data_IF_463516857320
#
_entry.id   IF_463516857320
#
_cell.length_a   1.000
_cell.length_b   1.000
_cell.length_c   1.000
_cell.angle_alpha   90.00
_cell.angle_beta   90.00
_cell.angle_gamma   90.00
#
_symmetry.space_group_name_H-M   'P 1'
#
loop_
_entity.id
_entity.type
_entity.pdbx_description
1 polymer ?
#
# COMPACT_ATOMS: atom_id res chain seq x y z
N UNK A 1 -16.35 -35.76 19.09
CA UNK A 1 -15.96 -34.41 19.13
C UNK A 1 -16.13 -33.33 20.32
N UNK A 2 -15.31 -32.75 20.87
CA UNK A 2 -16.00 -32.06 22.19
C UNK A 2 -16.83 -30.90 21.24
N UNK A 3 -17.81 -29.79 22.07
CA UNK A 3 -18.09 -28.90 21.82
C UNK A 3 -17.62 -27.64 21.34
N UNK A 4 -15.99 -27.20 21.40
CA UNK A 4 -15.61 -26.61 20.16
C UNK A 4 -14.87 -26.87 19.31
N UNK A 5 -15.22 -28.45 19.02
CA UNK A 5 -14.37 -29.10 17.98
C UNK A 5 -15.65 -28.96 16.61
N UNK A 6 -16.60 -29.02 17.36
CA UNK A 6 -18.11 -28.79 17.15
C UNK A 6 -18.52 -27.54 16.17
N UNK A 7 -18.37 -26.63 17.02
CA UNK A 7 -18.05 -25.04 16.57
C UNK A 7 -17.35 -25.18 15.22
N UNK A 8 -16.24 -25.26 15.99
CA UNK A 8 -14.77 -25.10 14.98
C UNK A 8 -14.87 -25.68 13.02
N UNK A 9 -15.90 -27.08 13.32
CA UNK A 9 -16.18 -27.90 12.25
C UNK A 9 -17.33 -26.91 11.57
N UNK A 10 -18.02 -26.17 12.51
CA UNK A 10 -19.20 -25.68 11.30
C UNK A 10 -18.97 -24.40 10.97
N UNK A 11 -18.10 -23.39 12.03
CA UNK A 11 -17.46 -22.51 11.31
C UNK A 11 -16.66 -22.76 9.81
N UNK A 12 -15.88 -23.85 10.23
CA UNK A 12 -15.27 -23.90 8.80
C UNK A 12 -15.82 -24.55 7.72
N UNK A 13 -17.08 -24.83 7.78
CA UNK A 13 -18.22 -25.39 6.74
C UNK A 13 -19.19 -23.68 6.56
N UNK A 14 -19.17 -23.28 7.16
CA UNK A 14 -20.30 -21.82 7.15
C UNK A 14 -19.33 -20.96 5.96
N UNK A 15 -17.95 -20.50 6.36
CA UNK A 15 -16.73 -20.12 5.98
C UNK A 15 -16.60 -21.15 4.19
N UNK A 16 -16.15 -21.99 4.36
CA UNK A 16 -16.16 -23.06 3.20
C UNK A 16 -17.80 -22.83 2.03
N UNK A 17 -18.72 -22.47 2.38
CA UNK A 17 -19.80 -22.64 2.17
C UNK A 17 -20.13 -21.32 1.43
N UNK A 18 -19.55 -20.22 1.33
CA UNK A 18 -19.64 -18.37 1.11
C UNK A 18 -19.10 -18.78 -0.07
N UNK A 19 -19.78 -18.11 -1.24
CA UNK A 19 -20.13 -17.80 -2.57
C UNK A 19 -18.17 -17.88 -3.04
N UNK A 20 -17.27 -17.26 -2.16
CA UNK A 20 -16.24 -16.83 -2.54
C UNK A 20 -15.32 -18.04 -2.19
N UNK A 21 -15.40 -18.91 -1.67
CA UNK A 21 -14.67 -20.05 -1.43
C UNK A 21 -15.27 -21.19 -2.09
N UNK A 22 -16.20 -22.02 -1.47
CA UNK A 22 -16.50 -23.43 -2.53
C UNK A 22 -17.82 -23.16 -2.90
N UNK A 23 -18.68 -21.86 -2.99
CA UNK A 23 -20.06 -21.80 -3.13
C UNK A 23 -21.09 -22.72 -2.67
N UNK A 24 -20.65 -23.44 -1.72
CA UNK A 24 -21.83 -25.12 -1.05
C UNK A 24 -20.54 -25.25 -0.01
N UNK A 25 -21.43 -26.29 0.97
CA UNK A 25 -20.99 -27.04 1.75
C UNK A 25 -19.39 -28.10 1.09
N UNK A 26 -18.74 -28.28 1.91
CA UNK A 26 -17.89 -29.06 1.05
C UNK A 26 -18.26 -30.75 1.38
N UNK A 27 -18.19 -31.57 0.20
CA UNK A 27 -18.50 -33.27 -0.09
C UNK A 27 -18.10 -33.92 0.67
N UNK A 28 -16.71 -33.64 1.57
CA UNK A 28 -16.15 -34.28 2.89
C UNK A 28 -15.51 -33.01 3.75
N UNK A 29 -15.20 -33.40 5.13
CA UNK A 29 -14.78 -32.57 6.04
C UNK A 29 -14.43 -33.28 6.99
N UNK A 30 -12.68 -33.38 7.67
CA UNK A 30 -13.21 -34.53 8.71
C UNK A 30 -11.40 -33.60 9.22
N UNK A 31 -11.76 -33.40 10.61
CA UNK A 31 -10.90 -32.94 11.71
C UNK A 31 -9.25 -34.17 11.27
N UNK A 32 -7.94 -33.13 10.67
CA UNK A 32 -7.10 -33.87 10.87
C UNK A 32 -5.58 -33.45 11.56
N UNK A 33 -6.12 -32.62 12.55
CA UNK A 33 -4.88 -32.37 13.46
C UNK A 33 -5.76 -30.90 14.27
N UNK A 34 -4.50 -30.86 15.17
CA UNK A 34 -5.13 -29.62 16.47
C UNK A 34 -3.59 -29.02 17.30
N UNK A 35 -3.75 -27.94 17.62
CA UNK A 35 -2.58 -26.97 17.88
C UNK A 35 -3.15 -25.75 18.89
N UNK A 36 -1.71 -25.54 19.44
CA UNK A 36 -1.78 -24.46 20.34
C UNK A 36 -0.79 -23.32 19.61
N UNK A 37 -1.13 -22.19 19.46
CA UNK A 37 -0.33 -20.90 18.87
C UNK A 37 -0.37 -19.78 19.56
N UNK A 38 0.38 -19.21 20.14
CA UNK A 38 -0.51 -17.38 21.14
C UNK A 38 -1.37 -17.41 21.58
N UNK A 39 -1.22 -18.70 22.81
CA UNK A 39 -2.41 -19.43 24.10
C UNK A 39 -4.10 -19.36 23.43
N UNK A 40 -3.81 -19.48 21.91
CA UNK A 40 -5.27 -19.47 21.50
C UNK A 40 -4.89 -21.05 20.88
N UNK A 41 -6.35 -21.96 21.01
CA UNK A 41 -6.28 -23.31 20.49
C UNK A 41 -7.03 -23.26 18.87
N UNK A 42 -6.47 -24.28 18.07
CA UNK A 42 -6.82 -24.62 16.74
C UNK A 42 -6.85 -25.53 16.49
N UNK A 43 -7.46 -25.58 15.06
CA UNK A 43 -8.20 -27.14 14.58
C UNK A 43 -7.74 -27.15 13.10
N UNK A 44 -7.01 -28.28 12.62
CA UNK A 44 -7.00 -28.46 11.25
C UNK A 44 -8.40 -29.31 10.77
N UNK A 45 -8.41 -28.66 9.63
CA UNK A 45 -9.16 -29.45 8.38
C UNK A 45 -8.94 -29.90 7.61
N UNK A 46 -9.19 -30.90 7.01
CA UNK A 46 -8.95 -31.93 5.77
C UNK A 46 -10.53 -31.56 4.90
N UNK A 47 -10.08 -31.02 3.95
CA UNK A 47 -11.77 -31.23 3.18
C UNK A 47 -11.45 -31.69 2.12
N UNK A 48 -12.57 -32.15 0.82
CA UNK A 48 -12.87 -32.59 -0.58
C UNK A 48 -14.00 -31.20 -1.06
N UNK A 49 -13.53 -30.82 -2.18
CA UNK A 49 -14.81 -29.70 -2.86
C UNK A 49 -15.58 -30.59 -3.61
N UNK A 50 -15.11 -31.83 -3.73
CA UNK A 50 -16.03 -33.13 -4.41
C UNK A 50 -15.91 -34.60 -3.86
N UNK A 51 -16.07 -35.68 -3.94
CA UNK A 51 -16.38 -36.90 -3.60
C UNK A 51 -15.46 -37.26 -4.37
N UNK A 52 -14.75 -37.21 -5.18
CA UNK A 52 -13.69 -37.97 -5.84
C UNK A 52 -12.14 -37.01 -6.28
N UNK A 53 -12.75 -35.67 -5.04
CA UNK A 53 -11.55 -34.67 -5.15
C UNK A 53 -10.29 -34.65 -4.17
N UNK A 54 -9.12 -33.80 -4.40
CA UNK A 54 -8.16 -34.27 -3.58
C UNK A 54 -8.01 -33.69 -2.12
N UNK A 55 -7.70 -34.32 -0.89
CA UNK A 55 -7.90 -33.44 0.08
C UNK A 55 -6.62 -32.16 0.11
N UNK A 56 -7.93 -30.99 0.85
CA UNK A 56 -7.35 -30.03 1.11
C UNK A 56 -7.07 -29.58 2.22
N UNK A 57 -6.04 -28.72 2.45
CA UNK A 57 -5.49 -27.78 3.84
C UNK A 57 -6.67 -26.83 4.36
N UNK A 58 -7.12 -26.66 5.45
CA UNK A 58 -8.45 -25.69 6.02
C UNK A 58 -7.85 -25.78 7.69
N UNK A 59 -7.68 -24.30 7.73
CA UNK A 59 -7.34 -24.14 9.72
C UNK A 59 -8.33 -23.50 10.09
N UNK A 60 -9.21 -23.71 11.20
CA UNK A 60 -10.06 -22.70 12.16
C UNK A 60 -9.60 -23.03 13.36
N UNK A 61 -9.43 -21.57 13.88
CA UNK A 61 -9.03 -21.44 15.64
C UNK A 61 -9.06 -19.65 15.69
N UNK A 62 -8.13 -19.61 16.71
CA UNK A 62 -8.27 -18.49 17.71
C UNK A 62 -9.30 -19.15 18.85
N UNK A 63 -9.29 -20.09 19.48
CA UNK A 63 -10.15 -20.31 20.84
C UNK A 63 -9.44 -19.92 22.31
N UNK A 64 -10.23 -19.01 22.97
CA UNK A 64 -9.80 -19.45 24.28
C UNK A 64 -10.13 -20.70 24.98
N UNK A 65 -9.09 -21.46 25.85
CA UNK A 65 -9.09 -22.74 26.63
C UNK A 65 -10.62 -22.77 26.86
N UNK A 66 -12.13 -23.43 26.58
CA UNK A 66 -13.41 -24.07 26.98
C UNK A 66 -14.22 -22.80 25.90
N UNK A 67 -14.09 -22.20 25.41
CA UNK A 67 -14.89 -21.31 24.78
C UNK A 67 -15.25 -21.78 23.14
N UNK A 68 -16.54 -21.16 22.76
CA UNK A 68 -16.86 -21.62 21.35
C UNK A 68 -16.70 -20.70 19.96
N UNK A 69 -16.64 -19.69 20.91
CA UNK A 69 -16.18 -18.47 19.71
C UNK A 69 -14.96 -17.92 19.45
N UNK A 70 -14.41 -17.57 17.93
CA UNK A 70 -12.76 -17.54 17.65
C UNK A 70 -13.05 -16.04 17.20
N UNK A 71 -11.31 -15.80 16.89
CA UNK A 71 -11.23 -14.71 16.98
C UNK A 71 -10.77 -14.47 15.42
N UNK A 72 -12.01 -15.10 14.58
CA UNK A 72 -11.32 -14.87 13.09
C UNK A 72 -10.78 -15.93 12.25
N UNK A 73 -10.25 -16.38 12.68
CA UNK A 73 -8.23 -17.43 11.76
C UNK A 73 -9.18 -18.72 11.47
N UNK A 74 -10.46 -18.27 10.45
CA UNK A 74 -10.95 -19.26 10.02
C UNK A 74 -10.50 -19.26 8.27
N UNK A 75 -9.46 -20.06 7.63
CA UNK A 75 -9.15 -19.95 6.57
C UNK A 75 -8.66 -21.09 5.45
N UNK A 76 -8.40 -20.91 4.46
CA UNK A 76 -7.70 -22.14 3.44
C UNK A 76 -7.39 -21.24 2.57
N UNK A 77 -6.17 -21.83 1.54
CA UNK A 77 -5.55 -21.86 0.52
C UNK A 77 -5.58 -22.55 -0.47
N UNK A 78 -6.40 -23.48 0.42
CA UNK A 78 -7.39 -24.56 -1.35
C UNK A 78 -5.98 -25.80 -1.56
N UNK A 79 -4.64 -25.80 -0.87
CA UNK A 79 -3.65 -26.35 -1.13
C UNK A 79 -3.71 -27.78 -0.60
N UNK A 80 -3.02 -28.77 -1.21
CA UNK A 80 -3.53 -30.31 -0.74
C UNK A 80 -3.01 -30.26 0.72
N UNK A 81 -3.42 -31.40 0.98
CA UNK A 81 -3.31 -31.75 2.19
C UNK A 81 -2.35 -32.62 2.20
N UNK A 82 -1.63 -32.14 2.96
CA UNK A 82 -0.62 -33.45 3.51
C UNK A 82 -0.13 -33.62 4.73
N UNK A 83 -0.02 -35.11 5.71
CA UNK A 83 -0.42 -35.20 6.72
C UNK A 83 0.77 -34.52 7.31
N UNK A 84 2.13 -34.63 6.71
CA UNK A 84 3.56 -34.32 7.46
C UNK A 84 3.91 -32.79 7.42
N UNK A 85 3.02 -32.79 6.81
CA UNK A 85 3.31 -30.51 6.46
C UNK A 85 2.66 -29.90 6.69
N UNK A 86 0.82 -30.65 7.60
CA UNK A 86 0.00 -29.75 7.58
C UNK A 86 -0.45 -28.83 8.78
N UNK A 87 0.46 -29.18 9.29
CA UNK A 87 0.87 -28.63 10.78
C UNK A 87 1.11 -27.63 10.83
N UNK A 88 2.60 -27.49 10.24
CA UNK A 88 3.34 -26.15 9.93
C UNK A 88 2.65 -25.15 9.40
N UNK A 89 1.98 -25.77 7.94
CA UNK A 89 1.41 -25.08 7.05
C UNK A 89 0.38 -23.83 7.55
N UNK A 90 -0.56 -24.95 8.59
CA UNK A 90 -1.71 -24.31 9.14
C UNK A 90 -1.13 -22.88 9.99
N UNK A 91 0.13 -23.35 10.81
CA UNK A 91 0.89 -22.17 11.80
C UNK A 91 0.95 -21.26 10.53
N UNK A 92 1.49 -21.21 9.58
CA UNK A 92 1.76 -20.00 8.40
C UNK A 92 0.64 -19.41 8.22
N UNK A 93 -0.22 -19.71 7.52
CA UNK A 93 -1.94 -19.37 7.34
C UNK A 93 -1.93 -18.47 8.72
N UNK A 94 -1.80 -19.25 10.01
CA UNK A 94 -2.58 -18.32 11.15
C UNK A 94 -1.35 -16.83 11.30
N UNK A 95 0.08 -17.28 11.15
CA UNK A 95 0.58 -15.71 11.52
C UNK A 95 0.77 -14.89 10.66
N UNK A 96 0.32 -15.32 9.02
CA UNK A 96 -0.28 -14.34 8.19
C UNK A 96 -1.47 -13.68 8.88
N UNK A 97 -2.24 -14.43 8.86
CA UNK A 97 -3.68 -13.94 9.37
C UNK A 97 -3.55 -12.90 10.47
N UNK A 98 -2.90 -13.32 11.78
CA UNK A 98 -2.71 -12.14 13.07
C UNK A 98 -1.41 -11.19 12.35
N UNK A 99 -0.64 -11.45 11.86
CA UNK A 99 0.27 -10.46 11.30
C UNK A 99 -0.45 -8.95 10.73
N UNK A 100 -1.24 -9.78 9.58
CA UNK A 100 -2.19 -8.43 8.98
C UNK A 100 -3.18 -8.02 10.15
N UNK A 101 -3.78 -8.80 11.21
CA UNK A 101 -4.17 -8.14 12.25
C UNK A 101 -3.88 -7.10 12.96
N UNK A 102 -3.11 -7.65 13.72
CA UNK A 102 -1.86 -7.17 14.34
C UNK A 102 -1.42 -5.80 13.52
N UNK A 103 -1.05 -5.72 12.64
CA UNK A 103 -0.51 -4.26 12.05
C UNK A 103 -1.76 -3.78 11.41
N UNK A 104 -3.32 -4.18 11.46
CA UNK A 104 -4.65 -3.30 11.41
C UNK A 104 -4.93 -2.54 12.73
N UNK A 105 -4.68 -3.01 14.03
CA UNK A 105 -4.72 -3.47 15.35
C UNK A 105 -3.93 -2.12 15.75
N UNK A 106 -2.33 -2.47 15.49
CA UNK A 106 -1.85 -1.21 15.42
C UNK A 106 -1.53 0.03 15.35
N UNK A 107 -2.36 0.12 14.09
CA UNK A 107 -2.17 1.46 13.21
C UNK A 107 -3.61 1.74 14.05
N UNK A 108 -4.36 0.89 14.30
CA UNK A 108 -5.32 1.72 15.00
C UNK A 108 -5.43 2.39 16.36
N UNK A 109 -4.14 1.52 17.34
CA UNK A 109 -3.75 1.79 18.75
C UNK A 109 -2.75 2.89 18.84
N UNK A 110 -1.97 3.02 17.48
CA UNK A 110 -0.88 4.22 17.70
C UNK A 110 -1.61 5.41 17.19
N UNK A 111 -2.83 5.13 16.10
CA UNK A 111 -3.58 6.45 16.27
C UNK A 111 -4.66 6.90 17.22
N UNK A 112 -4.47 6.31 18.12
CA UNK A 112 -5.19 6.46 19.24
C UNK A 112 -4.14 7.14 20.28
N UNK A 113 -3.28 6.22 20.49
CA UNK A 113 -1.97 6.92 21.50
C UNK A 113 -1.04 8.33 20.90
N UNK A 114 -1.04 8.77 20.12
CA UNK A 114 -0.48 9.74 19.21
C UNK A 114 -1.19 10.90 19.33
N UNK A 115 -2.53 10.67 19.90
CA UNK A 115 -3.24 11.92 20.70
C UNK A 115 -2.91 12.41 21.92
N UNK A 116 -2.51 11.47 22.89
CA UNK A 116 -2.34 11.84 24.53
C UNK A 116 -0.54 11.97 25.10
N UNK A 117 0.29 11.93 24.19
CA UNK A 117 1.77 12.14 24.64
C UNK A 117 2.54 12.44 24.08
N UNK A 118 3.08 13.70 24.00
CA UNK A 118 4.32 14.26 23.46
C UNK A 118 5.47 14.05 23.82
N UNK A 119 6.54 13.22 23.86
CA UNK A 119 7.80 12.77 24.08
C UNK A 119 8.88 12.28 23.06
N UNK A 120 9.10 12.65 22.26
CA UNK A 120 10.75 12.70 21.94
C UNK A 120 11.44 11.16 22.07
N UNK A 121 11.08 10.33 20.97
CA UNK A 121 11.78 9.20 20.73
C UNK A 121 12.04 8.71 19.12
N UNK A 122 11.94 9.73 18.00
CA UNK A 122 11.48 9.74 16.91
C UNK A 122 13.02 9.27 15.94
N UNK A 123 12.90 8.28 16.78
CA UNK A 123 14.50 7.49 15.59
C UNK A 123 14.29 5.48 15.18
N UNK A 124 12.92 5.08 15.68
CA UNK A 124 12.47 4.40 15.28
C UNK A 124 11.09 3.95 14.88
N UNK A 125 10.60 4.93 14.71
CA UNK A 125 9.33 4.88 13.94
C UNK A 125 9.51 5.06 12.20
N UNK A 126 10.24 5.64 11.96
CA UNK A 126 10.48 6.28 10.76
C UNK A 126 11.03 5.03 9.34
N UNK A 127 11.44 3.58 9.99
CA UNK A 127 11.96 2.52 9.58
C UNK A 127 11.12 1.59 9.09
N UNK A 128 9.78 1.51 9.68
CA UNK A 128 8.87 0.83 9.92
C UNK A 128 7.61 0.70 8.40
N UNK A 129 7.68 2.24 7.78
CA UNK A 129 7.09 2.63 6.54
C UNK A 129 7.17 2.59 5.77
N UNK A 130 8.52 2.56 5.90
CA UNK A 130 9.58 2.31 4.18
C UNK A 130 9.44 1.06 3.27
N UNK A 131 8.99 1.02 2.34
CA UNK A 131 8.99 0.07 1.18
C UNK A 131 7.93 -0.59 1.16
N UNK A 132 6.69 0.48 1.85
CA UNK A 132 5.37 -0.49 1.63
C UNK A 132 4.23 0.33 0.90
N UNK A 133 4.00 0.07 -0.55
CA UNK A 133 3.54 1.23 -1.59
C UNK A 133 2.08 0.94 -1.72
N UNK A 134 1.16 1.95 -1.24
CA UNK A 134 0.13 2.18 -1.17
C UNK A 134 -0.69 3.27 -1.97
N UNK A 135 -1.86 3.47 -2.78
CA UNK A 135 -2.01 4.44 -3.27
C UNK A 135 -4.18 3.79 -3.63
N UNK A 136 -4.69 5.00 -3.93
CA UNK A 136 -6.12 5.05 -3.95
C UNK A 136 -6.66 5.82 -5.05
N UNK A 137 -7.32 5.11 -6.14
CA UNK A 137 -8.04 5.86 -7.25
C UNK A 137 -9.59 5.67 -6.93
N UNK A 138 -9.61 7.47 -6.82
CA UNK A 138 -11.21 8.06 -6.21
C UNK A 138 -11.84 7.50 -7.48
N UNK A 139 -13.42 6.57 -7.37
CA UNK A 139 -13.88 6.36 -8.28
C UNK A 139 -15.42 6.82 -8.19
N UNK A 140 -16.30 7.73 -8.57
CA UNK A 140 -17.72 8.34 -8.83
C UNK A 140 -18.89 7.34 -8.68
N UNK A 141 -18.46 5.43 -8.89
CA UNK A 141 -19.02 5.00 -8.79
C UNK A 141 -18.09 3.44 -8.43
N UNK A 142 -18.80 2.47 -7.65
CA UNK A 142 -18.04 1.55 -7.49
C UNK A 142 -18.27 -0.03 -8.49
N UNK A 143 -17.26 0.98 -9.82
CA UNK A 143 -17.65 -0.03 -11.17
C UNK A 143 -15.79 0.32 -11.51
N UNK A 144 -15.51 -0.75 -12.29
CA UNK A 144 -14.44 -0.89 -12.79
C UNK A 144 -14.72 -1.97 -14.13
N UNK A 145 -13.81 -1.63 -15.14
CA UNK A 145 -13.54 -2.90 -16.35
C UNK A 145 -11.97 -3.55 -15.79
N UNK A 146 -12.06 -4.30 -15.44
CA UNK A 146 -10.81 -5.48 -15.29
C UNK A 146 -10.14 -5.98 -16.08
N UNK A 147 -11.33 -6.20 -17.31
CA UNK A 147 -10.78 -6.80 -18.53
C UNK A 147 -9.37 -5.61 -19.65
N UNK A 148 -10.53 -3.93 -19.27
CA UNK A 148 -9.87 -2.77 -19.76
C UNK A 148 -8.77 -2.74 -18.94
N UNK A 149 -8.79 -3.26 -17.36
CA UNK A 149 -7.12 -2.43 -16.55
C UNK A 149 -6.35 -3.64 -16.91
N UNK A 150 -6.33 -5.06 -17.15
CA UNK A 150 -5.76 -5.95 -17.72
C UNK A 150 -4.98 -5.53 -19.21
N UNK A 151 -5.61 -4.84 -20.13
CA UNK A 151 -5.34 -4.63 -21.40
C UNK A 151 -4.42 -3.52 -21.23
N UNK A 152 -4.28 -2.20 -20.87
CA UNK A 152 -3.90 -1.67 -20.25
C UNK A 152 -2.42 -1.66 -19.24
N UNK A 153 -2.16 -2.69 -18.85
CA UNK A 153 -1.54 -2.83 -18.20
C UNK A 153 -0.25 -3.47 -18.98
N UNK A 154 -1.09 -4.36 -19.69
CA UNK A 154 0.05 -5.27 -20.66
C UNK A 154 0.33 -4.32 -21.29
N UNK A 155 -0.73 -3.24 -22.40
CA UNK A 155 -0.17 -2.42 -23.62
C UNK A 155 0.93 -1.47 -23.17
N UNK A 156 0.48 -0.84 -21.84
CA UNK A 156 1.18 0.37 -21.58
C UNK A 156 2.68 0.12 -21.11
N UNK A 157 2.86 -1.24 -20.53
CA UNK A 157 4.12 -1.94 -19.29
C UNK A 157 4.28 -3.16 -19.15
N UNK A 158 3.65 -3.57 -20.15
CA UNK A 158 4.37 -4.97 -20.47
C UNK A 158 3.97 -6.09 -19.31
N UNK A 159 2.94 -5.66 -18.27
CA UNK A 159 2.83 -6.58 -17.64
C UNK A 159 1.63 -7.68 -17.83
N UNK A 160 2.07 -8.89 -18.29
CA UNK A 160 1.12 -10.04 -18.60
C UNK A 160 0.21 -10.70 -17.29
N UNK A 161 -1.22 -10.77 -17.79
CA UNK A 161 -1.87 -11.57 -16.70
C UNK A 161 -1.57 -13.07 -17.13
N UNK A 162 -1.25 -13.68 -18.03
CA UNK A 162 -1.81 -14.53 -18.65
C UNK A 162 -0.22 -15.66 -19.35
N UNK A 163 0.95 -14.60 -18.78
CA UNK A 163 2.23 -15.37 -19.07
C UNK A 163 2.10 -17.03 -19.00
N UNK A 164 2.61 -17.81 -19.78
CA UNK A 164 2.24 -19.31 -19.84
C UNK A 164 2.39 -20.11 -18.05
N UNK A 165 1.76 -21.03 -18.03
CA UNK A 165 1.51 -22.21 -16.97
C UNK A 165 2.92 -22.89 -16.82
N UNK A 166 4.15 -22.48 -17.48
CA UNK A 166 5.40 -23.09 -17.20
C UNK A 166 6.26 -22.02 -16.97
N UNK A 167 5.87 -20.91 -17.17
CA UNK A 167 6.63 -19.86 -16.23
C UNK A 167 6.29 -18.59 -15.48
N UNK A 168 4.71 -19.12 -15.07
CA UNK A 168 4.09 -18.46 -14.21
C UNK A 168 4.31 -17.29 -12.93
N UNK A 169 4.03 -15.86 -13.37
CA UNK A 169 4.00 -15.19 -12.20
C UNK A 169 2.19 -15.42 -11.96
N UNK A 170 2.22 -16.18 -10.29
CA UNK A 170 0.76 -16.63 -10.16
C UNK A 170 -0.12 -15.22 -9.79
N UNK A 171 -1.04 -14.90 -10.69
CA UNK A 171 -1.91 -14.22 -10.69
C UNK A 171 -3.75 -14.86 -10.06
N UNK A 172 -4.31 -14.07 -9.09
CA UNK A 172 -5.13 -14.65 -8.64
C UNK A 172 -6.41 -13.87 -8.77
N UNK A 173 -7.65 -13.95 -8.67
CA UNK A 173 -8.62 -13.33 -9.51
C UNK A 173 -9.60 -13.75 -8.04
N UNK A 174 -10.39 -12.72 -7.70
CA UNK A 174 -11.68 -13.27 -6.66
C UNK A 174 -12.57 -13.19 -7.52
N UNK A 175 -13.93 -14.05 -7.17
CA UNK A 175 -15.29 -14.80 -7.87
C UNK A 175 -16.06 -13.89 -8.67
N UNK A 176 -16.00 -12.81 -7.64
CA UNK A 176 -16.76 -11.47 -7.95
C UNK A 176 -16.36 -10.17 -8.85
N UNK A 177 -15.06 -10.62 -9.10
CA UNK A 177 -13.80 -9.98 -9.81
C UNK A 177 -14.09 -8.13 -9.16
N UNK A 178 -13.82 -8.46 -7.87
CA UNK A 178 -13.33 -7.29 -7.34
C UNK A 178 -12.34 -7.02 -6.39
N UNK A 179 -11.10 -8.26 -6.61
CA UNK A 179 -9.72 -7.31 -6.28
C UNK A 179 -9.27 -8.92 -7.35
N UNK A 180 -7.51 -8.78 -6.71
CA UNK A 180 -7.01 -9.80 -7.33
C UNK A 180 -5.83 -9.56 -7.35
N UNK A 181 -4.44 -10.44 -7.43
CA UNK A 181 -3.42 -10.30 -6.42
C UNK A 181 -2.44 -10.16 -7.97
N UNK A 182 -0.78 -10.21 -8.43
CA UNK A 182 -0.17 -10.68 -9.39
C UNK A 182 1.24 -10.46 -8.60
N UNK A 183 1.90 -11.35 -9.15
CA UNK A 183 3.50 -11.14 -8.78
C UNK A 183 4.15 -10.70 -10.23
N UNK A 184 5.12 -9.52 -9.95
CA UNK A 184 5.40 -8.90 -11.26
C UNK A 184 7.07 -8.92 -10.76
N UNK A 185 8.27 -9.91 -11.17
CA UNK A 185 9.31 -9.71 -10.88
C UNK A 185 9.58 -10.04 -9.83
N UNK A 186 9.13 -11.21 -8.80
CA UNK A 186 9.06 -10.88 -7.15
C UNK A 186 8.58 -9.96 -6.69
N UNK A 187 7.84 -9.05 -6.95
CA UNK A 187 7.06 -8.39 -6.58
C UNK A 187 5.24 -8.87 -6.16
N UNK A 188 4.62 -8.18 -5.06
CA UNK A 188 3.39 -9.02 -5.14
C UNK A 188 2.66 -6.92 -4.82
N UNK A 189 1.66 -7.54 -6.00
CA UNK A 189 0.84 -6.17 -6.46
C UNK A 189 -0.80 -6.64 -6.24
N UNK A 190 -1.33 -6.31 -5.31
CA UNK A 190 -2.74 -6.04 -4.89
C UNK A 190 -3.52 -5.21 -5.05
N UNK A 191 -4.86 -5.28 -6.31
CA UNK A 191 -5.78 -4.27 -6.37
C UNK A 191 -6.92 -5.03 -5.88
N UNK A 192 -7.74 -3.87 -5.45
CA UNK A 192 -9.17 -4.34 -4.84
C UNK A 192 -10.01 -3.17 -5.13
N UNK A 193 -11.27 -2.87 -5.60
CA UNK A 193 -12.24 -2.15 -6.12
C UNK A 193 -13.26 -2.48 -4.17
N UNK A 194 -13.20 -1.23 -3.66
CA UNK A 194 -13.91 -0.84 -2.41
C UNK A 194 -15.01 0.12 -2.63
N UNK A 195 -16.10 -0.60 -2.39
CA UNK A 195 -17.65 -0.36 -2.40
C UNK A 195 -17.63 1.26 -1.58
N UNK A 196 -16.87 1.60 -1.01
CA UNK A 196 -17.04 2.63 -0.03
C UNK A 196 -15.91 3.84 -0.31
N UNK A 197 -16.22 5.22 0.13
CA UNK A 197 -15.41 5.97 0.05
C UNK A 197 -14.19 6.20 0.56
N UNK A 198 -12.61 6.63 0.35
CA UNK A 198 -11.90 6.72 1.79
C UNK A 198 -12.36 7.14 3.06
N UNK A 199 -12.45 6.75 3.88
CA UNK A 199 -12.34 6.55 5.20
C UNK A 199 -12.12 8.01 5.54
N UNK A 200 -13.06 8.84 6.59
CA UNK A 200 -12.55 10.05 7.49
C UNK A 200 -12.26 11.39 6.79
N UNK A 201 -12.89 11.79 5.56
CA UNK A 201 -12.55 12.75 4.83
C UNK A 201 -11.20 13.32 4.87
N UNK A 202 -10.29 11.78 5.00
CA UNK A 202 -8.68 12.17 4.44
C UNK A 202 -8.52 12.26 3.44
N UNK A 203 -8.75 11.84 2.38
CA UNK A 203 -8.78 12.51 0.89
C UNK A 203 -9.01 14.22 1.10
N UNK A 204 -10.59 14.58 1.04
CA UNK A 204 -10.98 15.66 1.24
C UNK A 204 -9.76 16.19 1.68
N UNK A 205 -9.74 15.79 2.98
CA UNK A 205 -8.35 16.89 3.80
C UNK A 205 -7.43 17.47 3.55
N UNK A 206 -6.68 16.88 2.51
CA UNK A 206 -5.01 16.21 1.65
C UNK A 206 -5.42 16.60 0.13
N UNK A 207 -6.50 16.54 -0.35
CA UNK A 207 -7.24 17.42 -1.33
C UNK A 207 -6.93 19.05 -1.51
N UNK A 208 -6.92 19.81 -0.04
CA UNK A 208 -7.78 21.10 0.01
C UNK A 208 -5.64 22.03 0.00
N UNK A 209 -4.81 20.94 0.20
CA UNK A 209 -3.24 21.62 0.21
C UNK A 209 -2.87 21.57 -0.90
N UNK A 210 -3.73 20.99 -2.30
CA UNK A 210 -3.24 21.21 -3.61
C UNK A 210 -3.28 22.14 -4.22
N UNK A 211 -2.46 23.05 -4.55
CA UNK A 211 -2.75 24.50 -5.53
C UNK A 211 -2.32 23.89 -6.66
N UNK A 212 -2.05 22.91 -7.46
CA UNK A 212 -1.68 22.44 -8.94
C UNK A 212 -3.10 22.41 -9.76
N UNK A 213 -4.28 21.76 -8.87
CA UNK A 213 -5.55 21.26 -9.50
C UNK A 213 -6.54 21.54 -8.16
N UNK A 214 -6.81 22.75 -8.89
CA UNK A 214 -7.85 23.06 -8.25
C UNK A 214 -9.13 22.40 -8.27
N UNK A 215 -9.55 21.58 -8.71
CA UNK A 215 -10.88 20.66 -8.92
C UNK A 215 -10.79 19.70 -7.64
N UNK A 216 -9.39 19.30 -7.31
CA UNK A 216 -8.88 17.87 -6.45
C UNK A 216 -9.94 17.82 -5.14
N UNK A 217 -10.38 19.23 -4.35
CA UNK A 217 -11.50 18.46 -3.33
C UNK A 217 -12.61 18.54 -3.39
N UNK A 218 -13.19 19.07 -5.23
CA UNK A 218 -14.51 18.38 -5.54
C UNK A 218 -14.45 17.00 -5.59
N UNK A 219 -13.56 16.94 -6.85
CA UNK A 219 -13.40 15.30 -7.17
C UNK A 219 -13.57 14.40 -5.72
N UNK A 220 -12.56 14.40 -4.83
CA UNK A 220 -12.64 13.82 -3.34
C UNK A 220 -13.68 13.92 -2.43
N UNK A 221 -15.04 14.73 -2.73
CA UNK A 221 -16.03 14.88 -2.35
C UNK A 221 -17.24 14.26 -3.26
N UNK A 222 -16.97 13.68 -4.50
CA UNK A 222 -17.86 13.41 -5.51
C UNK A 222 -17.69 11.51 -5.16
N UNK A 223 -16.19 11.29 -4.93
CA UNK A 223 -16.01 9.29 -4.68
C UNK A 223 -17.01 8.84 -4.34
N UNK A 224 -17.42 8.05 -4.57
CA UNK A 224 -18.04 6.84 -3.52
C UNK A 224 -17.54 5.60 -3.93
N UNK A 225 -16.18 5.14 -4.26
CA UNK A 225 -16.09 4.37 -4.01
C UNK A 225 -14.23 4.35 -4.54
N UNK A 226 -13.41 3.12 -4.14
CA UNK A 226 -12.29 3.56 -4.79
C UNK A 226 -11.74 2.02 -5.09
N UNK A 227 -10.72 2.05 -5.70
CA UNK A 227 -9.33 1.08 -6.24
C UNK A 227 -8.13 1.52 -5.44
N UNK A 228 -8.01 0.63 -4.42
CA UNK A 228 -6.82 0.24 -3.53
C UNK A 228 -6.00 -0.23 -4.34
N UNK A 229 -5.00 0.10 -4.79
CA UNK A 229 -3.34 -0.49 -5.28
C UNK A 229 -2.45 -0.84 -4.35
N UNK A 230 -1.60 -1.78 -3.66
CA UNK A 230 -0.77 -1.81 -2.69
C UNK A 230 -0.01 -2.71 -3.51
N UNK A 231 1.53 -2.66 -3.30
CA UNK A 231 2.54 -3.36 -3.90
C UNK A 231 3.77 -3.75 -2.34
N UNK A 232 3.47 -4.74 -2.86
CA UNK A 232 4.43 -5.27 -1.62
C UNK A 232 5.99 -6.01 -2.14
N UNK A 233 6.77 -6.49 -1.22
CA UNK A 233 7.81 -7.13 -1.95
C UNK A 233 9.16 -6.91 -1.41
N UNK A 234 8.83 -7.34 0.28
CA UNK A 234 10.47 -6.29 1.15
C UNK A 234 11.97 -6.88 0.11
N UNK A 235 11.99 -8.00 -0.18
CA UNK A 235 13.52 -8.31 -1.31
C UNK A 235 14.02 -7.44 -2.32
N UNK A 236 12.88 -6.61 -2.97
CA UNK A 236 12.85 -6.30 -4.03
C UNK A 236 13.68 -4.68 -3.61
N UNK A 237 14.35 -4.12 -4.76
CA UNK A 237 14.82 -2.62 -4.53
C UNK A 237 13.14 -1.70 -4.55
N UNK A 238 13.46 -0.61 -3.47
CA UNK A 238 12.38 -0.19 -3.35
C UNK A 238 11.94 1.05 -4.40
N UNK A 239 12.86 1.77 -5.39
CA UNK A 239 12.28 2.18 -6.47
C UNK A 239 12.03 1.42 -7.30
N UNK A 240 12.05 0.04 -7.29
CA UNK A 240 11.11 -0.63 -8.54
C UNK A 240 9.58 -0.96 -8.02
N UNK A 241 9.76 -1.20 -6.74
CA UNK A 241 8.19 -1.37 -6.21
C UNK A 241 7.37 -0.19 -6.27
N UNK A 242 7.95 1.07 -5.86
CA UNK A 242 7.37 2.30 -6.20
C UNK A 242 6.80 2.25 -7.81
N UNK A 243 7.92 2.04 -8.62
CA UNK A 243 7.95 1.63 -10.23
C UNK A 243 6.09 1.26 -10.46
N UNK A 244 6.32 0.06 -10.12
CA UNK A 244 5.63 -0.51 -9.96
C UNK A 244 3.81 0.28 -9.38
N UNK A 245 3.86 0.16 -8.62
CA UNK A 245 2.55 1.02 -7.97
C UNK A 245 2.28 1.96 -9.26
N UNK A 246 3.09 3.12 -9.67
CA UNK A 246 2.71 3.76 -10.35
C UNK A 246 1.81 3.36 -12.01
N UNK A 247 2.87 2.15 -12.32
CA UNK A 247 2.44 1.40 -13.44
C UNK A 247 0.85 0.74 -13.34
N UNK A 248 0.46 0.48 -12.04
CA UNK A 248 -1.05 0.39 -11.88
C UNK A 248 -1.75 1.19 -11.88
N UNK A 249 -1.62 2.49 -10.74
CA UNK A 249 -2.09 3.62 -10.74
C UNK A 249 -2.55 4.31 -11.90
N UNK A 250 -1.57 4.39 -13.25
CA UNK A 250 -1.94 4.99 -14.26
C UNK A 250 -2.72 4.11 -15.32
N UNK A 251 -2.70 3.20 -14.92
CA UNK A 251 -3.52 1.49 -15.37
C UNK A 251 -4.96 2.28 -14.99
N UNK A 252 -4.65 2.35 -13.82
CA UNK A 252 -6.66 2.37 -13.17
C UNK A 252 -7.01 4.01 -13.52
N UNK A 253 -6.41 4.88 -13.43
CA UNK A 253 -6.41 6.18 -14.33
C UNK A 253 -6.90 6.35 -15.62
N UNK A 254 -7.20 5.27 -16.23
CA UNK A 254 -8.06 5.23 -17.67
C UNK A 254 -9.13 4.47 -17.40
N UNK A 255 -9.54 4.20 -16.15
CA UNK A 255 -10.87 3.45 -16.27
C UNK A 255 -11.85 5.00 -16.34
N UNK A 256 -13.72 4.61 -16.61
CA UNK A 256 -14.60 5.85 -17.11
C UNK A 256 -14.24 6.68 -15.91
N UNK A 257 -15.27 6.01 -14.24
CA UNK A 257 -15.14 6.39 -13.41
C UNK A 257 -14.48 7.64 -12.56
N UNK A 258 -12.86 7.20 -12.50
CA UNK A 258 -12.15 7.91 -11.99
C UNK A 258 -12.31 9.36 -12.31
N UNK A 259 -12.30 9.95 -10.79
CA UNK A 259 -12.21 11.11 -10.22
C UNK A 259 -11.00 11.84 -10.26
N UNK A 260 -9.95 11.19 -9.12
CA UNK A 260 -8.59 11.39 -8.80
C UNK A 260 -7.86 10.48 -8.01
N UNK A 261 -6.41 10.84 -8.34
CA UNK A 261 -5.69 9.71 -6.94
C UNK A 261 -5.12 10.26 -5.98
N UNK A 262 -5.27 9.71 -4.65
CA UNK A 262 -4.91 9.78 -3.64
C UNK A 262 -3.56 9.04 -3.26
N UNK A 263 -2.50 10.03 -3.50
CA UNK A 263 -1.44 9.58 -2.69
C UNK A 263 -0.31 10.18 -1.99
N UNK A 264 0.74 10.14 -1.48
CA UNK A 264 1.37 11.24 -1.55
C UNK A 264 1.13 12.00 -0.50
N UNK A 265 0.18 12.48 0.49
CA UNK A 265 -0.65 13.31 0.68
C UNK A 265 -1.57 14.44 0.19
N UNK A 266 -1.96 13.89 -0.65
CA UNK A 266 -2.62 14.56 -2.03
C UNK A 266 -3.53 13.83 -2.80
N UNK A 267 -4.45 14.42 -3.56
CA UNK A 267 -5.17 14.20 -4.76
C UNK A 267 -5.01 14.81 -6.09
N UNK A 268 -4.09 14.00 -6.61
CA UNK A 268 -3.67 14.25 -7.98
C UNK A 268 -4.73 14.07 -9.08
N UNK A 269 -4.75 14.66 -10.33
CA UNK A 269 -5.70 15.05 -11.62
C UNK A 269 -5.52 13.30 -12.05
N UNK A 270 -6.14 12.94 -13.01
CA UNK A 270 -5.68 11.82 -13.11
C UNK A 270 -5.03 11.74 -14.59
N UNK A 271 -5.47 12.91 -15.63
CA UNK A 271 -4.23 13.17 -16.37
C UNK A 271 -2.59 13.56 -16.22
N UNK A 272 -2.71 14.47 -15.13
CA UNK A 272 -1.66 15.00 -14.28
C UNK A 272 -0.77 13.59 -14.19
N UNK A 273 -1.50 12.76 -13.31
CA UNK A 273 -0.49 11.09 -13.20
C UNK A 273 -0.25 10.36 -14.37
N UNK A 274 -1.34 10.29 -15.33
CA UNK A 274 -0.75 9.73 -16.40
C UNK A 274 -0.19 10.35 -17.38
N UNK A 275 0.17 11.49 -17.45
CA UNK A 275 1.55 12.25 -18.27
C UNK A 275 2.76 12.58 -17.38
N UNK A 276 3.10 12.22 -15.80
CA UNK A 276 4.10 11.51 -14.86
C UNK A 276 4.31 10.81 -14.93
N UNK A 277 3.74 9.57 -15.20
CA UNK A 277 3.99 8.56 -15.49
C UNK A 277 4.80 7.92 -16.75
N UNK A 278 4.09 8.66 -17.97
CA UNK A 278 5.65 9.09 -18.84
C UNK A 278 7.13 8.86 -18.75
N UNK A 279 7.34 9.39 -17.63
CA UNK A 279 8.86 9.29 -17.29
C UNK A 279 9.46 7.72 -17.23
N UNK A 280 8.60 6.41 -16.62
CA UNK A 280 8.99 5.26 -16.81
C UNK A 280 8.68 4.81 -18.22
N UNK A 281 8.93 4.97 -19.21
CA UNK A 281 9.02 4.75 -20.57
C UNK A 281 9.94 4.79 -21.10
N UNK A 282 11.03 5.73 -20.68
CA UNK A 282 12.65 5.75 -21.20
C UNK A 282 13.42 5.85 -19.96
N UNK A 283 12.63 4.79 -19.00
CA UNK A 283 13.80 4.76 -17.83
C UNK A 283 14.07 5.62 -16.95
N UNK A 284 13.16 7.01 -17.18
CA UNK A 284 13.46 7.76 -15.76
C UNK A 284 12.33 7.52 -14.70
N UNK A 285 12.63 8.35 -13.07
CA UNK A 285 11.71 8.31 -12.38
C UNK A 285 10.83 8.99 -12.84
N UNK A 286 9.56 8.59 -12.05
CA UNK A 286 8.15 9.34 -12.05
C UNK A 286 7.98 10.06 -10.77
N UNK A 287 9.04 11.06 -10.20
CA UNK A 287 9.29 12.00 -8.83
C UNK A 287 7.74 12.55 -8.60
N UNK A 288 7.03 12.90 -9.80
CA UNK A 288 5.75 13.92 -9.78
C UNK A 288 4.76 12.49 -8.79
N UNK A 289 5.01 11.63 -9.44
CA UNK A 289 3.77 10.42 -8.89
C UNK A 289 4.22 10.30 -7.63
N UNK A 290 5.41 10.17 -7.27
CA UNK A 290 5.66 9.58 -5.58
C UNK A 290 5.78 10.68 -4.80
N UNK A 291 6.17 12.02 -5.23
CA UNK A 291 6.36 13.15 -4.28
C UNK A 291 5.44 14.04 -4.38
N UNK A 292 4.53 14.47 -3.86
CA UNK A 292 4.18 15.78 -3.33
C UNK A 292 4.88 16.79 -3.19
N UNK A 293 5.21 18.52 -3.84
CA UNK A 293 5.87 19.36 -3.68
C UNK A 293 4.85 20.38 -3.35
N UNK A 294 4.86 20.60 -1.72
CA UNK A 294 4.33 21.93 -1.04
C UNK A 294 4.97 22.75 -0.86
N UNK A 295 3.89 24.34 -1.37
CA UNK A 295 4.17 25.23 -1.35
C UNK A 295 3.67 26.13 -0.28
N UNK A 296 4.09 26.87 0.18
CA UNK A 296 3.61 28.14 1.02
C UNK A 296 3.84 29.27 1.51
N UNK A 297 3.12 30.53 1.19
CA UNK A 297 3.95 31.48 1.46
C UNK A 297 3.74 32.30 2.47
N UNK A 298 4.77 32.96 3.22
CA UNK A 298 4.91 32.95 4.77
C UNK A 298 5.03 35.09 4.20
N UNK A 299 4.45 36.17 4.69
CA UNK A 299 5.17 37.31 4.35
C UNK A 299 5.56 37.50 2.94
N UNK A 300 6.25 37.77 2.20
CA UNK A 300 7.24 38.08 0.98
C UNK A 300 7.75 36.96 0.38
N UNK A 301 8.24 35.58 1.39
CA UNK A 301 8.93 34.48 0.93
C UNK A 301 8.03 33.83 1.06
N UNK A 302 8.78 32.38 0.34
CA UNK A 302 7.99 30.94 -0.66
C UNK A 302 8.66 30.48 0.42
N UNK A 303 7.94 28.90 1.50
CA UNK A 303 8.55 28.11 1.95
C UNK A 303 8.01 26.65 0.58
N UNK A 304 8.83 25.72 0.79
CA UNK A 304 8.96 24.49 0.32
C UNK A 304 8.90 23.60 0.75
N UNK A 305 8.04 22.35 0.74
CA UNK A 305 8.22 20.55 1.32
C UNK A 305 8.10 19.87 0.41
N UNK A 306 8.83 18.65 0.66
CA UNK A 306 8.66 17.38 0.35
C UNK A 306 7.52 16.54 1.02
N UNK A 307 6.63 16.21 0.54
CA UNK A 307 5.98 14.85 1.22
C UNK A 307 6.12 13.72 -0.16
N UNK A 308 6.59 12.48 0.87
CA UNK A 308 6.49 11.14 0.47
C UNK A 308 8.02 10.47 0.00
N UNK A 309 8.98 11.04 0.55
CA UNK A 309 10.31 10.90 0.66
C UNK A 309 10.44 9.40 1.60
N UNK A 310 10.00 9.88 2.89
CA UNK A 310 10.01 8.41 3.37
C UNK A 310 9.55 7.21 3.05
N UNK A 311 8.54 7.47 2.35
CA UNK A 311 8.30 5.98 1.58
C UNK A 311 9.64 5.24 1.01
N UNK A 312 10.55 5.74 0.37
CA UNK A 312 11.73 5.48 0.07
C UNK A 312 13.34 5.41 0.63
N UNK A 313 13.17 5.57 2.33
CA UNK A 313 13.83 5.23 3.38
C UNK A 313 14.63 6.39 3.27
N UNK A 314 14.16 7.65 2.78
CA UNK A 314 14.73 9.08 2.80
C UNK A 314 13.79 10.07 3.99
N UNK A 315 14.83 11.47 4.27
CA UNK A 315 14.15 12.23 5.05
C UNK A 315 13.39 13.27 4.48
N UNK A 316 12.19 13.71 4.27
CA UNK A 316 11.24 14.83 4.18
C UNK A 316 12.56 16.30 4.06
N UNK A 317 12.43 17.11 2.87
CA UNK A 317 13.11 18.38 3.00
C UNK A 317 12.17 19.51 2.70
N UNK A 318 13.25 20.77 3.46
CA UNK A 318 11.92 22.10 3.23
C UNK A 318 13.23 23.08 2.87
N UNK A 319 12.58 23.82 2.41
CA UNK A 319 13.24 25.16 1.78
C UNK A 319 12.10 26.20 2.65
N UNK A 320 13.09 26.95 3.13
CA UNK A 320 12.47 27.80 4.50
C UNK A 320 12.76 29.52 3.74
N UNK A 321 12.06 30.46 3.91
CA UNK A 321 11.87 32.06 3.75
C UNK A 321 13.11 32.03 2.52
N UNK A 322 12.43 31.41 1.26
CA UNK A 322 13.34 31.69 -0.04
C UNK A 322 12.94 33.22 -0.48
N UNK A 323 13.69 34.10 -1.29
CA UNK A 323 13.19 34.93 -1.74
C UNK A 323 13.35 34.64 -3.06
N UNK A 324 12.56 34.01 -4.27
CA UNK A 324 12.12 33.41 -4.84
C UNK A 324 10.82 33.10 -5.73
N UNK A 325 10.64 32.45 -6.90
CA UNK A 325 9.55 32.25 -7.01
C UNK A 325 9.33 30.78 -6.78
N UNK A 326 7.45 30.65 -6.69
CA UNK A 326 7.38 29.59 -6.15
C UNK A 326 7.99 28.21 -6.83
N UNK A 327 7.93 28.26 -8.22
CA UNK A 327 8.00 27.27 -9.55
C UNK A 327 9.71 27.04 -9.13
N UNK A 328 10.64 28.13 -9.25
CA UNK A 328 11.75 28.05 -8.83
C UNK A 328 12.53 27.08 -7.66
N UNK A 329 11.16 27.13 -6.83
CA UNK A 329 11.41 26.67 -5.67
C UNK A 329 11.19 25.16 -5.25
N UNK A 330 9.55 24.85 -6.45
CA UNK A 330 9.95 23.26 -6.68
C UNK A 330 10.68 22.58 -7.77
N UNK A 331 10.91 23.91 -8.39
CA UNK A 331 12.03 22.73 -9.43
C UNK A 331 13.50 22.46 -8.95
N UNK A 332 13.52 23.62 -8.10
CA UNK A 332 14.95 23.17 -7.01
C UNK A 332 14.60 21.93 -5.96
N UNK A 333 13.65 21.95 -5.34
CA UNK A 333 13.77 20.57 -4.66
C UNK A 333 13.64 19.22 -5.03
N UNK A 334 12.80 19.01 -6.54
CA UNK A 334 12.54 18.68 -7.51
C UNK A 334 14.01 17.77 -7.55
N UNK A 335 14.90 18.72 -8.25
CA UNK A 335 16.45 17.69 -9.02
C UNK A 335 17.32 17.40 -7.12
N UNK A 336 16.67 17.98 -6.39
CA UNK A 336 17.40 17.26 -5.28
C UNK A 336 16.80 15.66 -5.12
N UNK A 337 15.24 15.99 -5.51
CA UNK A 337 14.87 14.91 -4.52
C UNK A 337 14.90 13.60 -5.99
N UNK A 338 14.82 13.82 -7.17
CA UNK A 338 15.69 13.16 -8.36
C UNK A 338 17.38 12.77 -8.10
N UNK A 339 17.49 13.63 -7.55
CA UNK A 339 19.46 13.20 -7.39
C UNK A 339 19.48 12.23 -6.18
N UNK A 340 18.58 12.25 -4.94
CA UNK A 340 18.65 11.39 -3.67
C UNK A 340 18.22 10.13 -4.30
N UNK A 341 17.03 10.27 -5.24
CA UNK A 341 16.25 8.63 -5.48
C UNK A 341 17.28 8.11 -6.44
N UNK A 342 17.67 8.71 -7.36
CA UNK A 342 18.39 8.12 -8.70
C UNK A 342 20.00 7.69 -7.98
N UNK A 343 20.33 8.70 -7.28
CA UNK A 343 21.80 8.61 -7.05
C UNK A 343 21.33 7.30 -5.80
N UNK A 344 20.54 7.16 -5.04
CA UNK A 344 20.21 6.51 -3.75
C UNK A 344 21.45 6.87 -2.62
N UNK A 345 21.30 8.72 -2.57
CA UNK A 345 22.14 9.49 -1.96
C UNK A 345 21.30 9.92 -0.58
N UNK A 346 22.05 9.04 0.25
CA UNK A 346 21.60 9.84 1.94
C UNK A 346 22.10 11.17 2.38
N UNK A 347 21.14 12.22 2.11
CA UNK A 347 21.64 13.30 2.97
C UNK A 347 21.68 13.85 4.51
N UNK A 348 22.90 14.15 4.85
CA UNK A 348 23.27 14.46 6.67
C UNK A 348 22.97 15.80 6.65
N UNK A 349 22.76 16.21 8.08
CA UNK A 349 22.80 17.21 8.40
C UNK A 349 24.38 17.37 9.00
N UNK A 350 24.77 18.81 8.48
CA UNK A 350 25.88 19.25 8.85
C UNK A 350 26.67 18.99 7.14
N UNK A 351 26.21 18.50 6.33
CA UNK A 351 26.44 18.51 4.82
C UNK A 351 26.74 19.93 4.62
N UNK A 352 26.79 19.61 3.11
CA UNK A 352 26.27 21.01 1.73
C UNK A 352 26.07 19.99 0.46
N UNK A 353 25.05 20.59 -0.31
CA UNK A 353 24.56 20.52 -1.46
C UNK A 353 25.21 21.58 -2.35
N UNK A 354 25.59 20.80 -3.52
CA UNK A 354 25.86 21.95 -4.60
C UNK A 354 25.63 21.41 -6.12
N UNK A 355 24.71 22.10 -6.87
CA UNK A 355 24.64 21.66 -8.34
C UNK A 355 26.14 22.46 -9.19
N UNK A 356 27.17 22.73 -8.26
CA UNK A 356 28.51 22.87 -9.01
C UNK A 356 29.75 22.99 -8.19
N UNK A 357 30.66 22.81 -8.22
CA UNK A 357 31.97 22.99 -7.78
C UNK A 357 31.59 23.95 -6.16
N UNK A 358 31.48 25.48 -6.69
CA UNK A 358 31.49 26.61 -5.79
C UNK A 358 30.26 26.47 -4.93
N UNK A 359 29.20 25.97 -5.33
CA UNK A 359 27.89 26.31 -4.70
C UNK A 359 27.85 25.37 -3.09
N UNK A 360 27.74 26.22 -2.12
CA UNK A 360 27.40 25.08 -1.16
C UNK A 360 26.30 25.65 -0.05
N UNK A 361 25.40 24.83 -0.42
CA UNK A 361 24.34 24.48 0.29
C UNK A 361 23.93 24.08 1.56
N UNK A 362 23.72 25.02 2.87
CA UNK A 362 23.87 24.00 4.22
C UNK A 362 22.31 22.92 4.39
N UNK A 363 22.87 21.95 4.74
CA UNK A 363 21.60 21.35 4.86
C UNK A 363 21.79 21.03 6.43
N UNK A 364 20.61 21.03 7.29
CA UNK A 364 20.37 21.13 8.62
C UNK A 364 19.42 20.31 9.15
N UNK A 365 19.02 19.97 9.97
CA UNK A 365 17.62 18.96 10.71
C UNK A 365 17.28 19.62 11.56
N UNK A 366 16.05 19.95 11.59
CA UNK A 366 14.87 20.41 12.28
C UNK A 366 13.36 19.64 12.30
N UNK A 367 12.67 20.26 13.36
CA UNK A 367 11.13 20.00 13.42
C UNK A 367 10.41 20.61 12.00
N UNK A 368 9.80 19.86 11.56
CA UNK A 368 9.17 20.37 10.29
C UNK A 368 8.19 21.67 11.07
N UNK A 369 7.66 22.98 10.06
CA UNK A 369 6.63 23.77 10.53
C UNK A 369 5.53 23.12 9.77
N UNK A 370 5.08 22.40 8.90
CA UNK A 370 4.14 21.90 8.23
C UNK A 370 3.80 20.33 8.34
N UNK A 371 4.59 19.73 8.67
CA UNK A 371 4.58 17.92 8.57
C UNK A 371 5.01 17.93 9.77
N UNK A 372 4.94 16.26 10.49
CA UNK A 372 4.61 15.82 11.39
C UNK A 372 6.25 15.04 11.63
N UNK A 373 7.67 15.04 12.56
CA UNK A 373 8.66 14.87 12.81
C UNK A 373 9.41 16.05 12.45
N UNK A 374 10.75 15.42 12.06
CA UNK A 374 12.03 16.43 11.40
C UNK A 374 12.14 16.26 10.23
N UNK A 375 12.00 17.12 9.26
CA UNK A 375 12.77 17.57 7.77
C UNK A 375 14.20 18.12 7.89
N UNK A 376 15.17 17.29 6.47
CA UNK A 376 15.75 18.08 5.98
C UNK A 376 16.07 20.22 5.65
N UNK A 377 16.46 20.85 6.32
CA UNK A 377 16.29 22.58 5.63
C UNK A 377 17.71 22.53 4.45
N UNK A 378 17.19 22.55 3.42
CA UNK A 378 18.13 22.85 2.30
C UNK A 378 18.46 25.10 2.64
N UNK A 379 19.16 24.67 2.65
CA UNK A 379 19.50 26.44 2.01
C UNK A 379 19.13 26.81 0.74
N UNK A 380 19.04 27.46 0.14
CA UNK A 380 18.24 28.16 -1.04
C UNK A 380 19.29 29.17 -1.63
N UNK A 381 19.65 29.75 -2.19
CA UNK A 381 20.11 30.93 -3.40
C UNK A 381 19.72 30.83 -4.86
N UNK A 382 19.02 31.63 -4.91
CA UNK A 382 18.51 32.12 -6.53
C UNK A 382 19.98 32.46 -7.37
N UNK A 383 19.98 31.30 -8.78
CA UNK A 383 20.68 31.82 -9.70
C UNK A 383 21.09 32.85 -9.79
N UNK A 384 21.37 33.75 -10.00
CA UNK A 384 21.82 35.43 -10.53
C UNK A 384 22.00 35.41 -11.74
#
# INVERSE_FOLDING_TARGET
MNQQQNAALKSMKEWLAHPDELGKEPAKIELAGEFDLHELHYYIFKYKKSILGKWLLGVCGGYEPGETEHCGHVFSEMEPYEETTAKEKAIAMVEMIRSYWMEQAQKYEAGKMAKDHDSAEDKEENDSQAGSFLGFVLLSKPEWNLSQLKTDLKTDWDIDWNADENEAEDGEENADNTSFVICVGGMMAAVSLIEAPVPEEEAVANAANNYMWPGAVAAAKAHTAQILVAVLGNQAPVLERGKLLVKFIAACCKQETVLGVYTSGTVFQPQFYLDAAQMLTDGGLPVLNWIYFGLYQEGKTWNAYTYGMRMFGKEEMEVLQADAKPEELRNFLLDIVYYVLDGNVTLHAGETLGFSENQKLPITCSKSEVLEGSTLKIGFTANK
#
